data_IF_620511899679
#
_entry.id   IF_620511899679
#
_cell.length_a   1.000
_cell.length_b   1.000
_cell.length_c   1.000
_cell.angle_alpha   90.00
_cell.angle_beta   90.00
_cell.angle_gamma   90.00
#
_symmetry.space_group_name_H-M   'P 1'
#
loop_
_entity.id
_entity.type
_entity.pdbx_description
1 polymer ?
#
# COMPACT_ATOMS: atom_id res chain seq x y z
N UNK A 1 -8.64 14.33 -7.56
CA UNK A 1 -6.78 13.77 -7.63
C UNK A 1 -6.41 12.84 -6.31
N UNK A 2 -6.78 11.86 -6.60
CA UNK A 2 -6.47 11.02 -5.71
C UNK A 2 -5.23 10.30 -6.01
N UNK A 3 -3.92 11.04 -5.33
CA UNK A 3 -2.63 11.04 -5.39
C UNK A 3 -2.05 10.50 -4.54
N UNK A 4 -1.21 9.46 -3.89
CA UNK A 4 -0.44 9.09 -2.37
C UNK A 4 0.72 8.80 -2.60
N UNK A 5 1.46 9.76 -1.68
CA UNK A 5 2.98 9.26 -1.58
C UNK A 5 3.15 8.41 -1.04
N UNK A 6 3.77 7.17 -1.36
CA UNK A 6 3.62 5.75 -1.11
C UNK A 6 5.24 5.46 -0.91
N UNK A 7 5.43 4.46 0.16
CA UNK A 7 6.54 3.75 0.27
C UNK A 7 6.72 2.55 -0.27
N UNK A 8 7.46 2.20 -1.22
CA UNK A 8 7.40 0.54 -1.48
C UNK A 8 8.74 0.04 -0.92
N UNK A 9 8.83 -1.20 -0.21
CA UNK A 9 9.70 -1.82 0.34
C UNK A 9 9.16 -3.18 0.50
N UNK A 10 10.48 -4.05 0.59
CA UNK A 10 10.32 -5.69 0.70
C UNK A 10 10.58 -5.87 2.64
N UNK A 11 9.60 -6.80 2.69
CA UNK A 11 9.46 -7.15 3.94
C UNK A 11 9.69 -8.19 4.13
N UNK A 12 10.66 -8.84 5.07
CA UNK A 12 11.39 -10.55 5.39
C UNK A 12 11.09 -11.04 6.67
N UNK A 13 11.21 -12.01 7.17
CA UNK A 13 11.74 -12.56 7.90
C UNK A 13 12.96 -12.61 8.61
N UNK A 14 13.78 -12.99 7.46
CA UNK A 14 15.16 -13.51 7.63
C UNK A 14 15.52 -12.24 6.56
N UNK A 15 17.00 -11.82 7.04
CA UNK A 15 17.28 -11.04 6.25
C UNK A 15 18.25 -10.85 5.26
N UNK A 16 18.86 -12.44 5.05
CA UNK A 16 19.55 -12.83 4.02
C UNK A 16 18.27 -13.03 2.64
N UNK A 17 17.17 -13.11 2.90
CA UNK A 17 15.75 -13.37 1.72
C UNK A 17 15.36 -12.49 1.46
N UNK A 18 14.83 -12.81 -0.01
CA UNK A 18 14.26 -11.60 -0.37
C UNK A 18 12.83 -12.07 0.08
N UNK A 19 11.94 -10.52 0.50
CA UNK A 19 10.87 -10.16 1.29
C UNK A 19 9.55 -10.02 0.12
N UNK A 20 8.40 -10.11 0.69
CA UNK A 20 7.19 -9.96 0.34
C UNK A 20 7.63 -8.53 0.12
N UNK A 21 7.05 -7.76 -1.20
CA UNK A 21 6.33 -6.53 -1.52
C UNK A 21 5.40 -5.94 -0.78
N UNK A 22 5.66 -4.59 -0.03
CA UNK A 22 4.85 -3.74 0.40
C UNK A 22 4.59 -2.49 -0.23
N UNK A 23 3.64 -1.71 -0.17
CA UNK A 23 3.11 -0.48 -0.58
C UNK A 23 2.33 -0.27 0.96
N UNK A 24 3.26 0.62 1.27
CA UNK A 24 2.61 1.94 2.42
C UNK A 24 2.43 3.50 2.24
N UNK A 25 1.84 3.73 2.87
CA UNK A 25 1.58 5.08 2.89
C UNK A 25 2.75 5.88 3.69
N UNK A 26 3.16 7.13 3.00
CA UNK A 26 4.33 8.15 3.77
C UNK A 26 4.20 7.83 4.81
N UNK A 27 2.96 8.93 4.91
CA UNK A 27 2.89 9.37 6.42
C UNK A 27 2.68 8.22 7.44
N UNK A 28 2.44 7.21 7.20
CA UNK A 28 2.09 6.15 8.15
C UNK A 28 3.64 5.51 8.18
N UNK A 29 4.58 5.43 7.27
CA UNK A 29 5.38 4.51 6.67
C UNK A 29 6.55 4.22 8.04
N UNK A 30 6.78 5.44 9.11
CA UNK A 30 7.82 5.20 9.93
C UNK A 30 7.08 4.44 11.37
N UNK A 31 5.86 4.37 11.30
CA UNK A 31 5.04 4.07 12.76
C UNK A 31 5.07 2.28 12.16
N UNK A 32 4.69 2.37 10.99
CA UNK A 32 4.43 0.65 10.69
C UNK A 32 5.70 0.36 10.78
N UNK A 33 6.63 1.39 10.44
CA UNK A 33 8.03 0.30 9.95
C UNK A 33 8.81 0.10 11.44
N UNK A 34 8.55 1.11 12.49
CA UNK A 34 8.89 0.45 13.62
C UNK A 34 8.18 -0.45 14.30
N UNK A 35 7.25 -0.73 14.20
CA UNK A 35 5.56 -1.99 14.59
C UNK A 35 6.66 -2.88 13.72
N UNK A 36 7.21 -2.91 12.97
CA UNK A 36 7.10 -4.46 12.06
C UNK A 36 8.15 -5.21 12.52
N UNK A 37 9.53 -4.09 12.76
CA UNK A 37 10.76 -4.10 12.80
C UNK A 37 11.02 -4.66 14.56
N UNK A 38 10.32 -3.75 15.44
CA UNK A 38 10.24 -3.89 16.94
C UNK A 38 9.16 -5.39 17.57
N UNK A 39 8.59 -4.88 16.71
CA UNK A 39 6.72 -5.78 17.67
C UNK A 39 7.08 -7.02 16.61
N UNK A 40 6.45 -7.23 15.20
CA UNK A 40 6.40 -8.64 14.72
C UNK A 40 8.25 -8.92 14.25
N UNK A 41 9.17 -8.22 14.41
CA UNK A 41 10.43 -9.10 14.46
C UNK A 41 10.52 -9.33 12.85
N UNK A 42 10.17 -8.32 11.69
CA UNK A 42 10.88 -8.53 10.59
C UNK A 42 11.79 -7.40 9.94
N UNK A 43 12.39 -7.97 8.82
CA UNK A 43 13.20 -6.40 8.24
C UNK A 43 12.64 -6.12 7.20
N UNK A 44 12.81 -4.75 7.09
CA UNK A 44 12.56 -4.05 6.18
C UNK A 44 13.26 -3.92 5.31
N UNK A 45 13.63 -3.56 3.59
CA UNK A 45 14.42 -3.43 2.88
C UNK A 45 14.20 -2.68 1.86
N UNK A 46 15.43 -1.66 1.45
CA UNK A 46 15.02 -1.19 -0.36
C UNK A 46 13.53 0.14 0.20
N UNK A 47 14.01 0.67 0.90
CA UNK A 47 12.85 1.94 1.09
C UNK A 47 12.68 2.66 0.19
N UNK A 48 11.25 2.66 -0.92
CA UNK A 48 11.91 3.93 -2.14
C UNK A 48 10.19 4.27 -2.47
N UNK A 49 10.46 5.81 -2.19
CA UNK A 49 9.36 6.72 -2.21
C UNK A 49 9.12 7.06 -3.77
N UNK A 50 7.49 7.02 -3.76
CA UNK A 50 7.41 7.25 -4.95
C UNK A 50 5.64 7.45 -4.57
N UNK A 51 4.66 7.84 -5.58
CA UNK A 51 3.35 7.96 -5.68
C UNK A 51 2.61 6.56 -6.10
N UNK A 52 1.60 6.74 -5.74
CA UNK A 52 0.38 6.00 -5.95
C UNK A 52 -0.52 6.94 -6.69
N UNK A 53 -1.12 6.21 -8.36
CA UNK A 53 -1.98 7.18 -8.71
C UNK A 53 -3.48 6.15 -8.89
N UNK A 54 -4.49 6.11 -8.57
CA UNK A 54 -5.89 5.64 -9.63
C UNK A 54 -5.70 5.53 -10.40
N UNK A 55 -6.13 4.55 -11.18
CA UNK A 55 -6.40 4.00 -12.49
C UNK A 55 -7.21 5.39 -13.75
N UNK A 56 -8.39 5.73 -12.80
CA UNK A 56 -8.89 6.78 -13.51
C UNK A 56 -8.09 8.23 -13.81
N UNK A 57 -6.55 8.25 -13.18
CA UNK A 57 -5.92 9.37 -13.22
C UNK A 57 -5.01 9.02 -14.05
N UNK A 58 -4.64 7.48 -14.09
CA UNK A 58 -3.12 7.64 -14.84
C UNK A 58 -3.11 7.63 -16.43
N UNK A 59 -2.42 8.07 -16.57
CA UNK A 59 -1.83 8.55 -17.91
C UNK A 59 -0.47 7.81 -18.06
N UNK A 60 -0.75 7.01 -19.07
CA UNK A 60 1.10 6.44 -19.59
C UNK A 60 1.61 6.91 -19.83
N UNK A 61 3.17 7.04 -19.71
CA UNK A 61 4.02 7.75 -19.68
C UNK A 61 5.32 7.19 -20.60
N UNK A 62 5.85 7.77 -21.21
CA UNK A 62 6.75 6.52 -22.03
C UNK A 62 8.34 5.77 -21.14
N UNK A 63 7.52 5.68 -20.38
CA UNK A 63 9.13 5.59 -19.14
C UNK A 63 9.72 4.45 -19.20
N UNK A 64 10.64 4.32 -18.80
CA UNK A 64 11.29 2.91 -19.31
C UNK A 64 11.67 1.86 -17.85
N UNK A 65 10.69 2.25 -17.16
CA UNK A 65 10.43 1.54 -15.92
C UNK A 65 8.76 1.23 -15.82
N UNK A 66 7.92 -0.20 -16.14
CA UNK A 66 6.83 -0.79 -15.80
C UNK A 66 5.99 0.19 -14.88
N UNK A 67 5.30 0.53 -14.50
CA UNK A 67 4.11 0.84 -13.39
C UNK A 67 3.56 -0.19 -13.19
N UNK A 68 3.83 -0.51 -12.04
CA UNK A 68 3.13 -1.77 -10.81
C UNK A 68 1.98 -1.18 -10.94
N UNK A 69 1.39 -2.54 -10.78
CA UNK A 69 -0.63 -2.39 -10.61
C UNK A 69 -0.30 -3.00 -9.18
N UNK A 70 -1.16 -1.84 -8.11
CA UNK A 70 -1.45 -1.69 -6.61
C UNK A 70 -3.13 -1.88 -6.95
N UNK A 71 -3.73 -3.02 -5.87
CA UNK A 71 -5.08 -2.48 -5.51
C UNK A 71 -4.74 -2.09 -3.96
N UNK A 72 -6.15 -0.61 -4.16
CA UNK A 72 -5.94 -0.33 -2.83
C UNK A 72 -7.45 -0.73 -2.13
N UNK A 73 -7.70 -1.31 -0.62
CA UNK A 73 -8.40 -1.52 -0.07
C UNK A 73 -9.03 -0.51 0.88
N UNK A 74 -10.31 -0.16 1.14
CA UNK A 74 -10.74 0.93 2.10
C UNK A 74 -11.97 0.43 2.58
N UNK A 75 -12.45 0.20 3.71
CA UNK A 75 -13.32 -0.02 4.56
C UNK A 75 -13.94 0.70 6.17
N UNK A 76 -14.83 0.84 6.50
CA UNK A 76 -14.77 1.20 7.77
C UNK A 76 -14.97 -0.24 8.77
N UNK A 77 -14.14 0.10 9.70
CA UNK A 77 -13.85 -1.14 10.42
C UNK A 77 -14.72 -1.13 12.21
N UNK A 78 -16.09 -1.35 12.52
CA UNK A 78 -16.68 -0.94 13.89
C UNK A 78 -15.89 -2.07 14.69
N UNK A 79 -15.06 -1.16 15.55
CA UNK A 79 -15.03 -2.28 17.25
C UNK A 79 -16.15 -1.85 17.80
N UNK A 80 -15.34 -2.73 19.76
CA UNK A 80 -16.91 -2.66 20.11
C UNK A 80 -16.87 -1.15 20.93
N UNK A 81 -17.90 -0.05 20.73
CA UNK A 81 -18.07 0.74 21.57
C UNK A 81 -17.64 2.45 20.73
N UNK A 82 -17.27 2.26 20.11
CA UNK A 82 -16.21 3.26 18.95
C UNK A 82 -16.91 3.78 17.62
N UNK A 83 -16.29 4.96 17.59
CA UNK A 83 -16.82 5.47 16.05
C UNK A 83 -16.24 4.60 15.12
N UNK A 84 -16.30 4.13 13.77
CA UNK A 84 -15.41 3.00 13.28
C UNK A 84 -14.71 3.93 12.38
N UNK A 85 -13.18 2.77 12.44
CA UNK A 85 -11.94 3.42 12.16
C UNK A 85 -12.18 3.18 10.65
N UNK A 86 -11.84 4.33 9.54
CA UNK A 86 -11.45 3.71 8.47
C UNK A 86 -10.09 2.96 8.30
N UNK A 87 -10.02 2.10 6.90
CA UNK A 87 -8.53 1.17 7.34
C UNK A 87 -8.49 1.55 6.02
N UNK A 88 -7.36 1.72 5.30
CA UNK A 88 -6.94 1.81 3.91
C UNK A 88 -5.53 1.02 3.74
N UNK A 89 -5.51 0.04 2.66
CA UNK A 89 -4.18 -0.65 2.40
C UNK A 89 -3.87 -0.77 0.78
N UNK A 90 -2.37 -0.86 0.51
CA UNK A 90 -2.25 -1.11 -0.46
C UNK A 90 -1.34 -2.76 -0.65
N UNK A 91 -1.76 -3.23 -2.11
CA UNK A 91 -1.37 -4.49 -2.34
C UNK A 91 -0.90 -4.69 -3.56
N UNK A 92 0.47 -5.30 -3.88
CA UNK A 92 0.66 -5.73 -5.33
C UNK A 92 -0.42 -6.71 -5.75
N UNK A 93 -1.19 -6.22 -7.30
CA UNK A 93 -2.51 -6.64 -7.93
C UNK A 93 -2.17 -8.31 -7.63
N UNK A 94 -1.03 -8.71 -8.28
CA UNK A 94 -0.37 -10.07 -8.66
C UNK A 94 -0.37 -10.68 -7.73
N UNK A 95 -0.35 -10.30 -6.22
CA UNK A 95 -0.47 -11.20 -4.77
C UNK A 95 -1.71 -11.02 -3.49
N UNK A 96 -2.84 -9.96 -4.58
CA UNK A 96 -3.33 -9.85 -4.05
C UNK A 96 -4.69 -10.40 -2.87
N UNK A 97 -5.03 -11.34 -3.38
CA UNK A 97 -5.74 -12.52 -2.63
C UNK A 97 -5.13 -12.98 -1.87
N UNK A 98 -4.00 -14.01 -1.75
CA UNK A 98 -2.75 -14.16 -0.73
C UNK A 98 -2.96 -13.31 0.18
N UNK A 99 -2.72 -12.07 0.06
CA UNK A 99 -1.79 -11.29 1.22
C UNK A 99 -3.20 -10.34 1.94
N UNK A 100 -4.10 -10.30 1.05
CA UNK A 100 -5.64 -9.81 1.76
C UNK A 100 -6.27 -11.17 2.45
N UNK A 101 -5.92 -11.84 2.32
CA UNK A 101 -6.55 -13.19 3.08
C UNK A 101 -5.91 -13.10 4.43
N UNK A 102 -4.63 -13.43 4.82
CA UNK A 102 -3.98 -12.85 5.69
C UNK A 102 -4.41 -11.93 6.19
N UNK A 103 -4.41 -10.78 6.00
CA UNK A 103 -4.51 -9.19 6.46
C UNK A 103 -5.83 -9.30 6.97
N UNK A 104 -7.07 -9.95 6.64
CA UNK A 104 -8.33 -9.74 7.11
C UNK A 104 -8.49 -10.68 8.55
N UNK A 105 -7.54 -11.66 8.66
CA UNK A 105 -7.49 -12.23 10.24
C UNK A 105 -6.81 -11.74 11.23
N UNK A 106 -5.99 -10.12 10.87
CA UNK A 106 -6.23 -9.34 11.87
C UNK A 106 -7.18 -8.46 12.93
N UNK A 107 -8.81 -8.70 11.94
CA UNK A 107 -9.90 -8.25 12.15
C UNK A 107 -10.52 -9.63 13.00
N UNK A 108 -10.81 -9.68 14.21
CA UNK A 108 -11.50 -10.48 15.16
C UNK A 108 -12.62 -10.78 14.05
N UNK A 109 -13.65 -9.76 14.53
CA UNK A 109 -14.57 -10.47 13.53
C UNK A 109 -14.72 -9.49 12.05
N UNK A 110 -14.79 -9.94 11.22
CA UNK A 110 -14.78 -9.69 9.89
C UNK A 110 -16.17 -9.12 9.42
N UNK A 111 -17.34 -9.39 9.86
CA UNK A 111 -18.28 -8.93 9.97
C UNK A 111 -19.04 -7.53 9.92
N UNK A 112 -18.07 -6.80 10.60
CA UNK A 112 -17.91 -5.62 10.67
C UNK A 112 -16.69 -4.86 9.74
N UNK A 113 -16.63 -5.52 9.04
CA UNK A 113 -15.72 -4.45 8.13
C UNK A 113 -16.72 -4.38 6.73
N UNK A 114 -16.95 -2.94 6.87
CA UNK A 114 -18.19 -2.57 6.50
C UNK A 114 -17.69 -1.73 4.92
N UNK A 115 -18.92 -1.50 3.98
CA UNK A 115 -18.38 -0.09 2.94
C UNK A 115 -17.03 -0.77 2.39
N UNK A 116 -16.53 -1.99 2.03
CA UNK A 116 -15.20 -2.44 1.42
C UNK A 116 -15.45 -1.84 -0.11
N UNK A 117 -14.52 -0.98 -0.40
CA UNK A 117 -14.22 -0.47 -1.72
C UNK A 117 -12.53 -0.87 -2.13
N UNK A 118 -12.46 -1.60 -3.56
CA UNK A 118 -11.32 -1.80 -3.88
C UNK A 118 -11.15 -0.59 -5.46
N UNK A 119 -10.25 -0.70 -4.98
CA UNK A 119 -9.52 0.33 -6.14
C UNK A 119 -7.87 0.15 -6.89
N UNK A 120 -8.32 -0.46 -8.21
CA UNK A 120 -7.14 -0.03 -9.36
C UNK A 120 -6.28 0.78 -9.18
N UNK A 121 -4.92 0.83 -9.09
CA UNK A 121 -4.18 2.19 -9.48
C UNK A 121 -2.64 1.38 -9.84
N UNK A 122 -1.70 2.75 -9.89
CA UNK A 122 -0.37 2.28 -9.85
C UNK A 122 0.51 2.88 -9.36
N UNK A 123 1.92 1.88 -8.84
CA UNK A 123 2.66 2.83 -8.00
C UNK A 123 3.64 3.02 -9.16
N UNK A 124 3.92 4.56 -9.33
CA UNK A 124 5.03 4.90 -10.56
C UNK A 124 6.39 4.98 -10.21
N UNK A 125 7.18 4.95 -10.48
CA UNK A 125 8.60 4.74 -10.28
C UNK A 125 9.13 6.39 -10.39
N UNK A 126 10.08 6.59 -9.63
CA UNK A 126 10.78 8.11 -9.45
C UNK A 126 10.61 8.88 -10.75
N UNK A 127 10.73 8.25 -12.21
CA UNK A 127 11.06 9.57 -13.53
C UNK A 127 9.51 9.89 -13.56
N UNK A 128 8.30 8.62 -14.15
CA UNK A 128 6.81 8.78 -13.89
C UNK A 128 6.29 9.70 -12.88
N UNK A 129 6.69 9.83 -11.41
CA UNK A 129 5.92 10.20 -10.40
C UNK A 129 6.27 11.92 -10.56
N UNK A 130 7.71 12.37 -10.99
CA UNK A 130 8.17 13.99 -11.49
C UNK A 130 7.41 14.07 -11.99
N UNK A 131 7.28 13.55 -13.42
CA UNK A 131 6.28 13.48 -14.89
C UNK A 131 5.14 14.21 -14.30
N UNK A 132 4.29 13.70 -13.34
CA UNK A 132 3.06 13.70 -12.94
C UNK A 132 3.02 15.16 -12.14
N UNK A 133 3.36 14.84 -11.33
CA UNK A 133 3.49 16.63 -10.14
C UNK A 133 3.67 18.02 -11.19
N UNK A 134 4.54 17.54 -12.36
CA UNK A 134 4.87 18.52 -12.96
C UNK A 134 4.03 19.21 -14.11
N UNK A 135 2.93 18.16 -14.39
CA UNK A 135 2.08 18.35 -14.97
C UNK A 135 0.75 18.88 -14.15
N UNK A 136 0.55 18.43 -12.90
CA UNK A 136 -0.96 18.92 -12.00
C UNK A 136 -0.54 20.39 -10.92
N UNK A 137 0.64 21.15 -11.33
CA UNK A 137 1.02 22.41 -10.66
C UNK A 137 0.69 23.34 -11.59
#
# INVERSE_FOLDING_TARGET
>A
MEMVEMIRCSLSKDPKKSGETRYVPAEIFQMWRFLMERVHQMHIKDPRLSMWVAEEFYAPTHDKEPAEAVIEIRFRYLDIGEVGRIVTRYFPESEFDFIFEKFRKHFPDQTRMEEMTRRRGFYLSGASAKALIAKGG
#
